data_IF_758236586111
#
_entry.id   IF_758236586111
#
_cell.length_a   1.000
_cell.length_b   1.000
_cell.length_c   1.000
_cell.angle_alpha   90.00
_cell.angle_beta   90.00
_cell.angle_gamma   90.00
#
_symmetry.space_group_name_H-M   'P 1'
#
loop_
_entity.id
_entity.type
_entity.pdbx_description
1 polymer ?
#
# COMPACT_ATOMS: atom_id res chain seq x y z
N UNK A 1 -43.45 -9.29 -11.19
CA UNK A 1 -42.44 -8.51 -9.67
C UNK A 1 -41.22 -8.66 -10.44
N UNK A 2 -40.53 -7.26 -10.29
CA UNK A 2 -39.27 -7.10 -10.77
C UNK A 2 -38.57 -7.13 -9.55
N UNK A 3 -37.36 -8.22 -9.33
CA UNK A 3 -36.32 -8.39 -8.69
C UNK A 3 -35.57 -6.91 -8.00
N UNK A 4 -35.93 -6.64 -6.69
CA UNK A 4 -35.17 -5.15 -6.56
C UNK A 4 -33.45 -5.96 -7.18
N UNK A 5 -32.81 -4.51 -7.22
CA UNK A 5 -31.33 -3.82 -7.76
C UNK A 5 -30.65 -4.46 -6.29
N UNK A 6 -29.43 -5.68 -6.49
CA UNK A 6 -28.49 -5.78 -5.69
C UNK A 6 -27.80 -4.94 -4.82
N UNK A 7 -28.05 -5.05 -3.22
CA UNK A 7 -27.43 -3.93 -2.63
C UNK A 7 -25.28 -3.95 -2.72
N UNK A 8 -25.26 -5.40 -3.42
CA UNK A 8 -23.68 -5.32 -3.28
C UNK A 8 -23.43 -5.04 -5.11
N UNK A 9 -23.04 -3.63 -5.43
CA UNK A 9 -23.01 -3.04 -6.43
C UNK A 9 -21.50 -3.06 -6.51
N UNK A 10 -20.76 -3.00 -5.70
CA UNK A 10 -18.91 -2.97 -5.42
C UNK A 10 -18.65 -4.74 -5.88
N UNK A 11 -18.47 -4.84 -7.56
CA UNK A 11 -17.86 -6.23 -8.08
C UNK A 11 -16.37 -6.19 -8.31
N UNK A 12 -15.83 -5.18 -7.58
CA UNK A 12 -13.58 -5.13 -7.49
C UNK A 12 -13.46 -4.80 -6.16
N UNK A 13 -11.90 -4.12 -6.50
CA UNK A 13 -11.50 -3.07 -5.33
C UNK A 13 -12.02 -1.64 -5.14
N UNK A 14 -12.35 -1.96 -3.66
CA UNK A 14 -13.25 -0.62 -3.14
C UNK A 14 -12.40 0.67 -3.23
N UNK A 15 -12.35 1.15 -4.19
CA UNK A 15 -11.64 2.78 -3.77
C UNK A 15 -12.21 4.04 -3.51
N UNK A 16 -13.58 3.87 -3.36
CA UNK A 16 -14.47 4.64 -2.68
C UNK A 16 -14.41 5.01 -1.24
N UNK A 17 -13.80 5.43 -0.48
CA UNK A 17 -14.30 5.70 0.91
C UNK A 17 -15.76 5.25 1.55
N UNK A 18 -16.07 5.97 0.72
CA UNK A 18 -17.46 6.00 1.26
C UNK A 18 -18.14 4.98 1.32
N UNK A 19 -17.76 3.50 0.82
CA UNK A 19 -18.47 2.24 0.14
C UNK A 19 -17.72 1.08 0.66
N UNK A 20 -16.39 1.51 1.24
CA UNK A 20 -15.93 0.77 2.56
C UNK A 20 -16.63 0.71 3.89
N UNK A 21 -17.03 -0.12 3.92
CA UNK A 21 -17.76 -0.55 5.08
C UNK A 21 -17.03 -1.74 6.42
N UNK A 22 -16.80 -1.63 7.51
CA UNK A 22 -16.59 -3.03 8.50
C UNK A 22 -14.77 -2.41 8.83
N UNK A 23 -14.33 -3.67 9.26
CA UNK A 23 -13.46 -3.57 9.40
C UNK A 23 -12.66 -3.02 10.35
N UNK A 24 -13.22 -2.88 11.11
CA UNK A 24 -12.55 -2.02 12.40
C UNK A 24 -11.71 -2.82 12.69
N UNK A 25 -11.90 -4.10 13.64
CA UNK A 25 -10.75 -5.03 14.08
C UNK A 25 -9.59 -4.76 13.64
N UNK A 26 -9.65 -4.99 12.14
CA UNK A 26 -8.48 -5.29 11.48
C UNK A 26 -7.75 -3.55 11.24
N UNK A 27 -8.35 -3.06 11.04
CA UNK A 27 -8.15 -1.59 10.66
C UNK A 27 -7.56 -0.93 12.41
N UNK A 28 -7.77 -0.97 13.15
CA UNK A 28 -7.40 -1.05 15.20
C UNK A 28 -5.92 -1.76 15.43
N UNK A 29 -5.65 -2.80 14.48
CA UNK A 29 -4.61 -3.52 14.87
C UNK A 29 -3.49 -3.01 13.73
N UNK A 30 -4.20 -2.79 12.61
CA UNK A 30 -2.71 -2.38 11.75
C UNK A 30 -2.39 -0.83 12.25
N UNK A 31 -3.39 0.03 12.34
CA UNK A 31 -2.82 1.19 12.85
C UNK A 31 -1.82 1.38 13.83
N UNK A 32 -2.20 0.43 14.70
CA UNK A 32 -1.61 0.31 16.37
C UNK A 32 -0.28 -0.17 15.74
N UNK A 33 -0.02 -1.01 14.47
CA UNK A 33 1.66 -1.45 14.40
C UNK A 33 1.98 -0.17 13.46
N UNK A 34 1.24 0.73 12.89
CA UNK A 34 1.58 1.72 11.95
C UNK A 34 2.46 2.63 12.70
N UNK A 35 1.55 2.97 14.06
CA UNK A 35 2.27 4.08 14.68
C UNK A 35 3.45 3.50 15.35
N UNK A 36 3.77 1.86 15.42
CA UNK A 36 4.68 1.54 16.27
C UNK A 36 6.18 1.87 15.13
N UNK A 37 5.78 1.79 13.98
CA UNK A 37 6.56 1.97 12.96
C UNK A 37 6.81 0.81 12.60
N UNK A 38 5.54 -0.42 12.54
CA UNK A 38 6.41 -1.80 12.13
C UNK A 38 5.36 -2.06 10.67
N UNK A 39 6.15 -2.59 9.86
CA UNK A 39 5.98 -3.40 8.86
C UNK A 39 4.70 -4.17 9.21
N UNK A 40 3.91 -4.10 8.19
CA UNK A 40 2.69 -4.79 8.31
C UNK A 40 2.35 -5.71 6.98
N UNK A 41 2.17 -6.96 7.16
CA UNK A 41 1.74 -8.36 5.98
C UNK A 41 -0.02 -8.81 6.43
N UNK A 42 -0.57 -8.42 5.10
CA UNK A 42 -2.83 -8.39 5.01
C UNK A 42 -2.45 -9.85 4.07
N UNK A 43 -2.60 -10.87 5.09
CA UNK A 43 -2.34 -11.82 4.06
C UNK A 43 -4.09 -12.76 4.45
N UNK A 44 -4.23 -13.20 3.31
CA UNK A 44 -6.07 -13.92 3.23
C UNK A 44 -6.31 -14.44 1.78
N UNK A 45 -7.30 -15.22 2.05
CA UNK A 45 -7.77 -16.06 0.54
C UNK A 45 -8.20 -14.71 -0.44
N UNK A 46 -7.99 -15.59 -1.88
CA UNK A 46 -8.97 -14.16 -2.91
C UNK A 46 -10.30 -13.84 -2.52
N UNK A 47 -10.26 -12.91 -3.03
CA UNK A 47 -11.66 -12.02 -2.71
C UNK A 47 -12.43 -11.83 -1.41
N UNK A 48 -11.43 -11.72 -0.37
CA UNK A 48 -11.61 -11.39 1.15
C UNK A 48 -11.94 -9.97 1.60
N UNK A 49 -11.28 -9.19 -0.02
CA UNK A 49 -10.90 -7.57 -0.06
C UNK A 49 -10.03 -6.41 0.43
N UNK A 50 -8.94 -7.69 0.57
CA UNK A 50 -7.23 -7.42 1.47
C UNK A 50 -6.83 -6.05 0.35
N UNK A 51 -7.14 -5.91 -0.93
CA UNK A 51 -6.90 -4.65 -1.77
C UNK A 51 -7.66 -3.52 -1.76
N UNK A 52 -9.01 -3.74 -1.12
CA UNK A 52 -10.00 -2.53 -0.20
C UNK A 52 -9.55 -2.11 0.54
N UNK A 53 -9.02 -3.15 1.43
CA UNK A 53 -8.67 -2.83 3.24
C UNK A 53 -7.13 -1.97 2.35
N UNK A 54 -6.91 -2.11 1.77
CA UNK A 54 -5.67 -1.46 1.67
C UNK A 54 -5.05 -0.56 0.84
N UNK A 55 -6.13 0.06 0.00
CA UNK A 55 -6.82 1.24 -0.53
C UNK A 55 -7.36 2.16 0.50
N UNK A 56 -8.00 1.49 1.47
CA UNK A 56 -8.37 2.40 2.74
C UNK A 56 -7.85 3.06 3.67
N UNK A 57 -6.69 1.99 4.17
CA UNK A 57 -5.31 2.78 4.88
C UNK A 57 -4.84 3.73 4.33
N UNK A 58 -4.17 3.27 2.72
CA UNK A 58 -3.65 4.42 2.01
C UNK A 58 -4.58 6.15 1.87
N UNK A 59 -5.63 5.64 1.75
CA UNK A 59 -6.33 6.88 1.46
C UNK A 59 -6.60 7.53 3.23
N UNK A 60 -6.58 7.01 4.03
CA UNK A 60 -7.39 7.13 5.46
C UNK A 60 -5.64 7.76 6.71
N UNK A 61 -4.82 7.03 6.19
CA UNK A 61 -3.61 6.83 6.97
C UNK A 61 -2.98 8.26 7.59
N UNK A 62 -3.15 9.88 6.69
CA UNK A 62 -2.68 10.95 7.53
C UNK A 62 -3.82 11.01 8.60
N UNK A 63 -5.20 10.63 8.03
CA UNK A 63 -6.23 11.26 9.59
C UNK A 63 -6.14 9.84 10.49
N UNK A 64 -5.83 8.82 10.95
CA UNK A 64 -5.93 8.32 11.64
C UNK A 64 -4.66 8.28 12.07
N UNK A 65 -3.99 8.12 11.64
CA UNK A 65 -2.45 8.55 12.53
C UNK A 65 -1.96 10.04 13.15
N UNK A 66 -2.77 11.18 12.56
CA UNK A 66 -2.52 12.63 13.21
C UNK A 66 -1.57 13.02 12.52
N UNK A 67 -1.11 12.56 11.26
CA UNK A 67 0.26 13.23 10.87
C UNK A 67 -0.50 13.30 9.43
N UNK A 68 -0.55 14.69 8.89
CA UNK A 68 -0.89 15.43 8.15
C UNK A 68 0.45 15.63 6.78
N UNK A 69 1.29 15.80 7.47
CA UNK A 69 2.77 15.34 7.31
C UNK A 69 3.09 13.76 6.08
N UNK A 70 2.48 13.08 6.70
CA UNK A 70 2.65 11.56 6.39
C UNK A 70 2.20 11.00 4.71
N UNK A 71 3.35 11.38 3.29
CA UNK A 71 3.01 10.80 2.47
C UNK A 71 2.69 9.49 1.83
N UNK A 72 1.94 8.99 1.92
CA UNK A 72 0.80 7.71 1.42
C UNK A 72 0.72 6.86 0.23
N UNK A 73 1.63 6.32 -0.11
CA UNK A 73 1.71 5.86 -1.78
C UNK A 73 1.20 4.38 -1.74
N UNK A 74 -0.35 4.13 -2.51
CA UNK A 74 -0.33 2.81 -3.09
C UNK A 74 0.37 2.55 -4.48
N UNK A 75 0.95 1.54 -4.53
CA UNK A 75 1.02 0.62 -5.84
C UNK A 75 0.88 -0.48 -5.68
N UNK A 76 0.14 -1.03 -7.26
CA UNK A 76 0.03 -2.30 -7.79
C UNK A 76 1.25 -2.93 -8.17
N UNK A 77 1.88 -3.96 -7.63
CA UNK A 77 3.00 -4.42 -7.93
C UNK A 77 2.70 -5.22 -8.99
N UNK A 78 1.81 -5.74 -8.99
CA UNK A 78 0.96 -6.95 -10.54
C UNK A 78 0.99 -6.03 -12.08
N UNK A 79 1.07 -4.45 -11.36
CA UNK A 79 0.63 -3.81 -12.82
C UNK A 79 2.41 -3.53 -13.53
N UNK A 80 2.91 -3.90 -12.51
CA UNK A 80 4.64 -3.33 -12.62
C UNK A 80 5.50 -4.44 -13.87
N UNK A 81 6.66 -3.78 -14.59
CA UNK A 81 7.32 -5.74 -14.98
C UNK A 81 8.45 -5.62 -14.24
N UNK A 82 9.03 -4.69 -13.38
CA UNK A 82 10.22 -5.15 -12.63
C UNK A 82 10.64 -4.07 -11.51
N UNK A 83 11.89 -4.53 -10.28
CA UNK A 83 11.75 -3.92 -9.47
C UNK A 83 11.89 -2.22 -9.86
N UNK A 84 12.45 -1.90 -10.80
CA UNK A 84 13.51 -0.77 -11.21
C UNK A 84 12.35 0.66 -11.54
N UNK A 85 11.31 -0.10 -12.25
CA UNK A 85 9.85 0.28 -12.30
C UNK A 85 9.18 0.92 -11.32
N UNK A 86 9.15 -0.44 -10.36
CA UNK A 86 8.32 0.23 -8.93
C UNK A 86 9.52 1.30 -8.17
N UNK A 87 10.57 1.47 -8.03
CA UNK A 87 11.71 2.12 -7.62
C UNK A 87 11.62 3.81 -8.40
N UNK A 88 11.39 3.69 -9.57
CA UNK A 88 11.13 4.66 -10.48
C UNK A 88 10.09 5.46 -10.00
N UNK A 89 8.34 4.40 -9.89
CA UNK A 89 7.64 5.17 -9.41
C UNK A 89 7.30 6.05 -8.03
N UNK A 90 8.25 5.26 -7.33
CA UNK A 90 8.03 5.53 -5.51
C UNK A 90 8.96 6.95 -5.68
N UNK A 91 10.55 7.19 -6.64
CA UNK A 91 11.20 8.29 -5.86
C UNK A 91 10.34 9.15 -6.99
N UNK A 92 10.05 9.09 -8.12
CA UNK A 92 9.16 10.02 -9.14
C UNK A 92 8.19 10.44 -7.72
N UNK A 93 7.49 10.00 -7.29
CA UNK A 93 6.33 10.65 -6.31
C UNK A 93 6.86 11.46 -5.00
N UNK A 94 7.85 10.84 -4.58
CA UNK A 94 8.87 11.75 -3.44
C UNK A 94 9.61 13.24 -3.94
N UNK A 95 9.29 12.80 -5.37
CA UNK A 95 10.10 14.67 -5.56
C UNK A 95 11.13 14.61 -6.48
N UNK A 96 12.08 13.28 -6.83
CA UNK A 96 13.37 12.94 -6.98
C UNK A 96 13.63 12.50 -8.24
N UNK A 97 14.73 11.74 -8.64
CA UNK A 97 14.86 10.62 -9.51
C UNK A 97 15.71 9.44 -9.66
N UNK A 98 15.23 8.37 -9.81
CA UNK A 98 16.11 7.06 -10.35
C UNK A 98 15.33 6.11 -10.49
N UNK A 99 16.17 4.69 -9.87
CA UNK A 99 14.99 3.74 -10.80
C UNK A 99 15.90 2.07 -9.72
N UNK A 100 16.57 2.76 -8.47
CA UNK A 100 17.16 1.95 -7.37
C UNK A 100 16.79 1.91 -6.22
N UNK A 101 16.98 1.17 -5.20
CA UNK A 101 17.04 0.99 -3.66
C UNK A 101 17.88 1.69 -2.98
N UNK A 102 19.40 2.34 -3.79
CA UNK A 102 19.64 3.59 -2.97
C UNK A 102 19.25 4.87 -3.70
N UNK A 103 18.62 5.21 -4.53
CA UNK A 103 18.13 6.52 -5.12
C UNK A 103 16.47 6.56 -4.18
N UNK A 104 15.67 5.60 -3.75
CA UNK A 104 14.86 5.10 -2.99
C UNK A 104 15.01 5.80 -1.10
N UNK A 105 16.62 5.14 -1.12
CA UNK A 105 17.08 5.58 0.57
C UNK A 105 17.35 7.06 0.22
N UNK A 106 17.88 8.03 -0.81
CA UNK A 106 18.43 9.33 -0.85
C UNK A 106 16.82 9.98 -0.99
N UNK A 107 16.09 9.73 -1.36
CA UNK A 107 14.49 10.19 -1.90
C UNK A 107 14.42 10.70 0.17
N UNK A 108 14.48 9.23 0.44
CA UNK A 108 13.05 9.10 1.75
C UNK A 108 13.96 9.91 2.93
N UNK A 109 15.22 9.99 2.85
CA UNK A 109 16.37 10.94 3.70
C UNK A 109 15.68 12.36 3.29
N UNK A 110 15.60 12.93 1.84
CA UNK A 110 15.42 14.30 1.62
C UNK A 110 14.14 14.34 1.74
N UNK A 111 12.91 13.28 1.67
CA UNK A 111 11.64 14.10 1.95
C UNK A 111 11.16 14.19 3.50
N UNK A 112 10.34 15.16 3.50
CA UNK A 112 10.02 16.13 4.79
C UNK A 112 8.84 15.37 5.35
N UNK A 113 8.64 14.14 5.52
CA UNK A 113 7.82 13.80 6.57
C UNK A 113 8.09 12.37 6.38
N UNK A 114 6.62 11.23 7.45
CA UNK A 114 7.04 10.35 6.91
C UNK A 114 6.19 9.93 5.59
N UNK A 115 6.70 8.79 5.32
CA UNK A 115 6.44 7.53 3.99
C UNK A 115 5.76 6.57 4.33
N UNK A 116 4.67 6.21 4.22
CA UNK A 116 3.56 4.71 4.18
C UNK A 116 3.46 4.17 2.94
N UNK A 117 4.06 3.16 2.44
CA UNK A 117 4.22 2.77 1.11
C UNK A 117 3.17 1.21 1.29
N UNK A 118 2.30 1.61 0.60
CA UNK A 118 0.80 0.77 1.23
C UNK A 118 1.26 -0.55 -0.81
N UNK A 119 1.63 -1.72 -0.32
CA UNK A 119 1.97 -2.64 -1.90
C UNK A 119 0.94 -3.68 -1.65
N UNK A 120 0.36 -3.65 -3.16
CA UNK A 120 -0.35 -4.44 -3.02
C UNK A 120 0.17 -5.84 -4.15
N UNK A 121 -0.34 -6.70 -4.70
CA UNK A 121 0.09 -8.19 -5.41
C UNK A 121 1.03 -8.53 -5.70
N UNK A 122 1.70 -8.43 -4.09
CA UNK A 122 3.52 -8.53 -3.58
C UNK A 122 3.43 -9.99 -4.45
N UNK A 123 2.34 -11.14 -4.18
CA UNK A 123 2.86 -12.80 -4.75
C UNK A 123 2.89 -13.10 -6.39
N UNK A 124 2.30 -11.79 -7.33
CA UNK A 124 2.74 -11.91 -8.77
C UNK A 124 4.08 -11.34 -8.92
N UNK A 125 4.35 -10.14 -8.31
CA UNK A 125 5.73 -9.53 -7.62
C UNK A 125 6.80 -11.00 -7.85
N UNK A 126 6.26 -11.72 -6.63
CA UNK A 126 7.02 -12.99 -6.42
C UNK A 126 7.55 -13.77 -7.33
N UNK A 127 6.30 -14.35 -8.07
CA UNK A 127 5.75 -15.01 -9.12
C UNK A 127 6.98 -14.64 -10.51
N UNK A 128 7.09 -13.40 -10.47
CA UNK A 128 7.53 -12.57 -11.64
C UNK A 128 9.16 -13.11 -11.38
N UNK A 129 9.20 -13.56 -10.51
CA UNK A 129 11.25 -13.55 -9.99
C UNK A 129 11.74 -12.31 -9.04
N UNK A 130 10.76 -11.12 -9.09
CA UNK A 130 11.58 -9.59 -8.46
C UNK A 130 11.28 -9.40 -7.49
N UNK A 131 9.91 -9.40 -7.33
CA UNK A 131 9.25 -9.42 -5.47
C UNK A 131 10.25 -9.60 -4.35
N UNK A 132 10.70 -10.93 -4.40
CA UNK A 132 11.48 -11.26 -2.84
C UNK A 132 12.71 -10.35 -2.32
N UNK A 133 13.51 -9.86 -3.49
CA UNK A 133 14.81 -8.93 -3.61
C UNK A 133 14.12 -7.66 -3.16
N UNK A 134 13.15 -7.10 -4.00
CA UNK A 134 12.55 -5.79 -3.94
C UNK A 134 11.76 -5.81 -1.84
N UNK A 135 11.16 -6.69 -1.78
CA UNK A 135 10.57 -6.91 -0.11
C UNK A 135 11.85 -6.95 0.77
N UNK A 136 12.88 -7.67 0.45
CA UNK A 136 13.78 -8.29 1.17
C UNK A 136 14.41 -6.53 1.30
N UNK A 137 14.99 -5.77 0.34
CA UNK A 137 15.71 -4.15 0.23
C UNK A 137 14.81 -3.18 1.04
N UNK A 138 13.32 -3.19 0.63
CA UNK A 138 12.15 -2.66 1.83
C UNK A 138 12.26 -2.62 3.59
N UNK A 139 12.48 -4.02 3.34
CA UNK A 139 12.84 -4.46 4.93
C UNK A 139 14.47 -4.15 5.85
N UNK A 140 14.90 -3.96 4.46
CA UNK A 140 16.13 -3.04 5.06
C UNK A 140 16.54 -1.50 5.27
N UNK A 141 15.32 -0.83 4.46
CA UNK A 141 15.15 0.61 4.86
C UNK A 141 14.04 1.15 6.09
N UNK A 142 13.65 -0.34 5.96
CA UNK A 142 12.37 0.50 7.23
C UNK A 142 12.93 -0.27 8.48
N UNK A 143 14.08 -0.49 8.54
CA UNK A 143 14.79 -0.63 9.88
C UNK A 143 15.03 0.46 10.41
#
# INVERSE_FOLDING_TARGET
MATPPSPFTERGRITDPQHFIGRWRELSIIFEKLEARRPVLIAGPAGVGKSSLLTHISQSAATNLERFDLESLFVDLAALPDAAAFYRLVVDALGDKGDTSAALEVALIQHEGPVLLCLDGAEQAIAAGWGDMLLAALARIAR
#
